data_IF_080559405766
#
_entry.id   IF_080559405766
#
_cell.length_a   1.000
_cell.length_b   1.000
_cell.length_c   1.000
_cell.angle_alpha   90.00
_cell.angle_beta   90.00
_cell.angle_gamma   90.00
#
_symmetry.space_group_name_H-M   'P 1'
#
loop_
_entity.id
_entity.type
_entity.pdbx_description
1 polymer ?
#
# COMPACT_ATOMS: atom_id res chain seq x y z
N UNK A 1 -11.72 -1.02 16.57
CA UNK A 1 -12.90 -2.19 15.53
C UNK A 1 -13.68 -1.30 14.72
N UNK A 2 -13.66 -1.55 13.34
CA UNK A 2 -14.66 -0.44 12.67
C UNK A 2 -16.22 -1.43 12.35
N UNK A 3 -16.36 -3.11 11.98
CA UNK A 3 -17.57 -3.46 11.52
C UNK A 3 -17.98 -3.78 13.01
N UNK A 4 -19.19 -3.12 12.45
CA UNK A 4 -20.66 -3.38 13.48
C UNK A 4 -20.94 -4.35 14.13
N UNK A 5 -20.87 -5.92 13.34
CA UNK A 5 -21.35 -6.87 13.77
C UNK A 5 -19.64 -7.64 14.33
N UNK A 6 -19.00 -7.90 13.57
CA UNK A 6 -17.36 -8.62 13.68
C UNK A 6 -16.59 -8.08 15.45
N UNK A 7 -16.67 -6.56 15.25
CA UNK A 7 -16.59 -5.97 16.66
C UNK A 7 -17.75 -6.42 17.76
N UNK A 8 -18.52 -6.91 17.65
CA UNK A 8 -19.89 -7.09 18.52
C UNK A 8 -19.50 -8.63 19.02
N UNK A 9 -19.12 -9.57 18.40
CA UNK A 9 -18.92 -11.03 18.33
C UNK A 9 -18.28 -11.11 19.62
N UNK A 10 -19.11 -12.26 20.35
CA UNK A 10 -18.47 -12.87 21.54
C UNK A 10 -16.45 -13.51 21.83
N UNK A 11 -16.77 -14.19 20.32
CA UNK A 11 -15.69 -14.51 19.71
C UNK A 11 -14.17 -13.32 19.65
N UNK A 12 -14.64 -12.18 19.78
CA UNK A 12 -14.33 -10.92 19.43
C UNK A 12 -13.38 -10.33 20.30
N UNK A 13 -14.87 -10.18 21.55
CA UNK A 13 -14.64 -9.72 22.97
C UNK A 13 -13.16 -10.68 23.76
N UNK A 14 -14.13 -11.99 23.91
CA UNK A 14 -13.47 -13.03 24.47
C UNK A 14 -11.57 -12.94 23.89
N UNK A 15 -11.73 -12.61 22.22
CA UNK A 15 -10.11 -12.88 22.18
C UNK A 15 -9.43 -11.32 22.92
N UNK A 16 -10.07 -10.17 22.60
CA UNK A 16 -9.58 -8.96 23.27
C UNK A 16 -9.37 -8.72 24.94
N UNK A 17 -9.98 -9.35 25.46
CA UNK A 17 -10.54 -9.00 27.14
C UNK A 17 -10.38 -10.09 28.06
N UNK A 18 -9.80 -11.88 27.62
CA UNK A 18 -9.94 -13.00 28.44
C UNK A 18 -7.94 -12.76 28.72
N UNK A 19 -8.20 -12.53 29.94
CA UNK A 19 -7.19 -12.45 30.58
C UNK A 19 -6.53 -13.61 31.51
N UNK A 20 -7.33 -14.63 31.41
CA UNK A 20 -7.12 -16.00 32.10
C UNK A 20 -6.47 -17.33 31.63
N UNK A 21 -5.33 -17.82 31.63
CA UNK A 21 -5.70 -19.21 30.63
C UNK A 21 -6.43 -20.23 30.77
N UNK A 22 -7.49 -20.38 31.48
CA UNK A 22 -8.12 -21.23 31.65
C UNK A 22 -9.67 -21.36 31.17
N UNK A 23 -10.12 -19.87 31.47
CA UNK A 23 -11.00 -19.17 30.80
C UNK A 23 -10.66 -19.23 29.01
N UNK A 24 -9.53 -18.79 28.91
CA UNK A 24 -9.08 -18.68 27.32
C UNK A 24 -8.89 -19.96 26.73
N UNK A 25 -8.63 -21.44 27.38
CA UNK A 25 -9.17 -22.71 26.74
C UNK A 25 -10.32 -22.63 26.41
N UNK A 26 -11.49 -22.45 27.43
CA UNK A 26 -12.24 -22.76 27.60
C UNK A 26 -13.54 -21.69 26.36
N UNK A 27 -13.22 -20.56 26.23
CA UNK A 27 -13.60 -19.83 25.61
C UNK A 27 -13.33 -20.14 23.98
N UNK A 28 -11.94 -20.47 23.96
CA UNK A 28 -11.68 -21.15 22.63
C UNK A 28 -12.23 -22.17 21.90
N UNK A 29 -12.49 -23.46 22.94
CA UNK A 29 -13.18 -24.74 22.74
C UNK A 29 -14.65 -24.38 22.23
N UNK A 30 -15.23 -23.26 23.19
CA UNK A 30 -16.66 -22.71 23.25
C UNK A 30 -16.97 -22.15 20.84
N UNK A 31 -15.67 -21.51 21.34
CA UNK A 31 -16.02 -20.44 19.86
C UNK A 31 -15.99 -21.98 18.39
N UNK A 32 -14.81 -22.72 18.92
CA UNK A 32 -14.75 -23.93 17.51
C UNK A 32 -15.90 -25.14 17.95
N UNK A 33 -17.11 -24.96 18.86
CA UNK A 33 -18.03 -25.39 19.09
C UNK A 33 -19.49 -24.80 18.29
N UNK A 34 -19.51 -23.48 18.35
CA UNK A 34 -20.53 -22.55 17.56
C UNK A 34 -21.50 -23.33 16.69
N UNK A 35 -22.73 -23.31 16.73
CA UNK A 35 -23.73 -24.10 15.71
C UNK A 35 -24.01 -22.96 15.00
N UNK A 36 -24.03 -21.76 14.66
CA UNK A 36 -24.53 -20.29 14.29
C UNK A 36 -23.49 -19.92 12.90
N UNK A 37 -22.87 -20.95 12.65
CA UNK A 37 -21.92 -21.11 11.67
C UNK A 37 -22.53 -20.95 9.95
N UNK A 38 -21.47 -19.74 9.27
CA UNK A 38 -22.71 -19.94 7.91
C UNK A 38 -23.84 -19.49 7.85
N UNK A 39 -24.77 -20.16 6.82
CA UNK A 39 -25.80 -20.16 6.55
C UNK A 39 -26.62 -19.81 8.18
N UNK A 40 -26.65 -20.74 8.84
CA UNK A 40 -26.95 -20.67 10.18
C UNK A 40 -27.02 -19.58 10.95
N UNK A 41 -25.81 -18.92 10.88
CA UNK A 41 -25.88 -17.18 11.18
C UNK A 41 -27.08 -16.33 10.74
N UNK A 42 -27.46 -16.93 9.69
CA UNK A 42 -29.22 -15.81 9.52
C UNK A 42 -29.83 -15.83 10.49
N UNK A 43 -30.22 -17.19 10.92
CA UNK A 43 -31.20 -17.35 11.96
C UNK A 43 -31.33 -16.17 12.96
N UNK A 44 -29.69 -15.97 13.43
CA UNK A 44 -29.59 -14.91 14.50
C UNK A 44 -29.95 -13.42 14.12
N UNK A 45 -30.00 -13.16 13.04
CA UNK A 45 -30.43 -11.77 12.60
C UNK A 45 -31.90 -11.72 13.16
N UNK A 46 -32.24 -10.05 13.41
CA UNK A 46 -33.12 -9.50 13.08
C UNK A 46 -33.29 -8.62 12.15
N UNK A 47 -34.34 -9.34 11.31
CA UNK A 47 -34.37 -8.66 10.21
C UNK A 47 -35.56 -7.49 9.77
N UNK A 48 -35.49 -6.07 9.28
CA UNK A 48 -36.86 -5.51 9.19
C UNK A 48 -37.84 -6.38 8.71
N UNK A 49 -39.28 -5.68 9.08
CA UNK A 49 -40.33 -6.48 8.25
C UNK A 49 -40.89 -5.42 6.77
N UNK A 50 -40.22 -5.72 5.82
CA UNK A 50 -39.65 -5.19 4.89
C UNK A 50 -40.06 -6.44 3.40
N UNK A 51 -41.19 -6.76 2.76
CA UNK A 51 -40.87 -7.79 1.71
C UNK A 51 -40.11 -7.16 0.75
N UNK A 52 -39.21 -7.93 0.36
CA UNK A 52 -38.14 -7.43 -0.92
C UNK A 52 -38.90 -8.32 -2.10
N UNK A 53 -38.70 -7.76 -3.19
CA UNK A 53 -39.08 -8.41 -4.82
C UNK A 53 -37.67 -8.93 -5.24
N UNK A 54 -38.07 -10.40 -5.60
CA UNK A 54 -36.67 -11.15 -5.31
C UNK A 54 -36.05 -10.83 -7.04
N UNK A 55 -36.71 -10.36 -7.30
CA UNK A 55 -36.19 -9.71 -9.10
C UNK A 55 -34.87 -8.47 -8.24
N UNK A 56 -35.44 -7.58 -7.49
CA UNK A 56 -34.67 -6.83 -6.91
C UNK A 56 -33.80 -7.03 -6.46
N UNK A 57 -33.73 -8.05 -5.76
CA UNK A 57 -32.42 -8.90 -4.96
C UNK A 57 -31.89 -9.58 -6.07
N UNK A 58 -32.23 -10.10 -6.64
CA UNK A 58 -31.06 -10.83 -7.52
C UNK A 58 -30.58 -9.60 -8.87
N UNK A 59 -31.29 -8.60 -8.86
CA UNK A 59 -30.27 -7.54 -9.91
C UNK A 59 -29.34 -6.83 -9.17
N UNK A 60 -29.54 -6.62 -7.51
CA UNK A 60 -28.68 -6.21 -6.86
C UNK A 60 -27.38 -7.14 -6.47
N UNK A 61 -27.78 -8.47 -6.56
CA UNK A 61 -26.62 -9.73 -5.83
C UNK A 61 -25.73 -9.33 -7.49
N UNK A 62 -26.43 -9.06 -8.83
CA UNK A 62 -25.00 -9.44 -9.63
C UNK A 62 -24.68 -8.41 -10.36
N UNK A 63 -25.38 -7.25 -9.80
CA UNK A 63 -24.42 -6.07 -10.09
C UNK A 63 -22.97 -6.16 -8.46
N UNK A 64 -23.05 -6.84 -7.29
CA UNK A 64 -22.45 -6.66 -6.84
C UNK A 64 -21.28 -7.92 -6.86
N UNK A 65 -21.83 -8.78 -8.00
CA UNK A 65 -20.63 -9.88 -8.01
C UNK A 65 -19.83 -9.54 -9.31
N UNK A 66 -20.16 -8.16 -10.07
CA UNK A 66 -20.08 -7.60 -10.98
C UNK A 66 -18.72 -6.78 -10.73
N UNK A 67 -19.36 -6.00 -9.43
CA UNK A 67 -18.43 -4.66 -9.30
C UNK A 67 -17.60 -5.20 -8.34
N UNK A 68 -17.59 -6.34 -7.99
CA UNK A 68 -16.26 -6.91 -6.52
C UNK A 68 -15.05 -7.72 -7.89
N UNK A 69 -15.99 -8.02 -9.00
CA UNK A 69 -14.43 -9.06 -9.95
C UNK A 69 -14.07 -7.78 -10.56
N UNK A 70 -14.48 -7.03 -10.85
CA UNK A 70 -13.90 -5.52 -11.78
C UNK A 70 -13.18 -4.89 -10.83
N UNK A 71 -13.20 -4.59 -9.74
CA UNK A 71 -12.87 -4.08 -8.24
C UNK A 71 -11.29 -4.89 -8.13
N UNK A 72 -11.90 -5.90 -7.48
CA UNK A 72 -10.59 -6.93 -7.55
C UNK A 72 -9.20 -6.90 -9.05
N UNK A 73 -9.54 -7.09 -9.85
CA UNK A 73 -8.89 -7.08 -11.00
C UNK A 73 -8.12 -5.38 -11.32
N UNK A 74 -8.78 -4.12 -10.97
CA UNK A 74 -8.49 -2.77 -10.77
C UNK A 74 -7.39 -2.75 -9.52
N UNK A 75 -7.78 -3.51 -8.56
CA UNK A 75 -6.81 -3.43 -7.66
C UNK A 75 -5.70 -4.39 -7.43
N UNK A 76 -5.84 -5.44 -7.64
CA UNK A 76 -4.32 -6.13 -8.63
C UNK A 76 -3.38 -5.67 -9.68
N UNK A 77 -3.93 -4.63 -10.20
CA UNK A 77 -3.50 -4.12 -11.81
C UNK A 77 -2.76 -2.70 -10.78
N UNK A 78 -3.52 -2.17 -9.90
CA UNK A 78 -2.53 -0.95 -9.34
C UNK A 78 -1.92 -1.31 -8.61
N UNK A 79 -2.15 -2.17 -8.18
CA UNK A 79 -0.98 -3.09 -6.85
C UNK A 79 0.46 -3.45 -7.57
N UNK A 80 0.52 -4.30 -8.65
CA UNK A 80 1.15 -4.87 -9.72
C UNK A 80 2.00 -3.25 -9.90
N UNK A 81 1.38 -2.61 -10.52
CA UNK A 81 2.06 -1.07 -10.99
C UNK A 81 2.55 -0.30 -9.82
N UNK A 82 2.42 -0.41 -8.47
CA UNK A 82 2.65 0.03 -7.26
C UNK A 82 4.07 -0.57 -7.23
N UNK A 83 4.15 -1.78 -6.75
CA UNK A 83 5.33 -2.62 -6.72
C UNK A 83 6.87 -2.41 -7.88
N UNK A 84 5.94 -2.50 -9.23
CA UNK A 84 6.82 -2.20 -10.60
C UNK A 84 7.45 -0.77 -10.03
N UNK A 85 6.92 0.14 -9.76
CA UNK A 85 7.18 2.01 -9.82
C UNK A 85 8.20 1.34 -8.19
N UNK A 86 7.98 1.28 -7.23
CA UNK A 86 9.14 1.15 -6.11
C UNK A 86 9.98 0.38 -6.21
N UNK A 87 10.28 -0.68 -6.64
CA UNK A 87 11.66 -0.79 -7.40
C UNK A 87 11.93 0.20 -8.51
N UNK A 88 11.64 0.74 -9.16
CA UNK A 88 12.44 1.66 -9.86
C UNK A 88 12.75 2.85 -9.46
N UNK A 89 12.15 2.68 -8.27
CA UNK A 89 12.69 4.21 -7.23
C UNK A 89 13.41 3.86 -6.30
N UNK A 90 13.91 2.64 -6.13
CA UNK A 90 14.71 2.08 -5.15
C UNK A 90 16.35 2.29 -5.93
N UNK A 91 16.25 1.50 -7.25
CA UNK A 91 17.31 1.29 -7.86
C UNK A 91 17.78 2.11 -9.00
N UNK A 92 16.87 1.50 -10.25
CA UNK A 92 17.08 2.30 -11.60
C UNK A 92 17.29 3.81 -11.31
N UNK A 93 15.86 5.02 -10.78
CA UNK A 93 16.03 6.02 -10.65
C UNK A 93 17.08 6.67 -9.86
N UNK A 94 17.89 6.56 -9.03
CA UNK A 94 18.74 6.23 -7.89
C UNK A 94 19.63 6.57 -8.99
N UNK A 95 20.09 5.27 -9.33
CA UNK A 95 21.03 4.94 -10.66
C UNK A 95 21.56 6.28 -11.38
N UNK A 96 20.08 6.29 -11.70
CA UNK A 96 20.18 7.43 -13.59
C UNK A 96 20.35 9.00 -12.84
N UNK A 97 19.86 9.22 -11.65
CA UNK A 97 20.98 10.46 -11.01
C UNK A 97 21.89 10.83 -10.60
N UNK A 98 22.60 9.67 -9.68
CA UNK A 98 24.07 9.60 -9.62
C UNK A 98 24.53 9.42 -10.98
N UNK A 99 24.12 8.61 -11.92
CA UNK A 99 25.46 9.05 -13.37
C UNK A 99 25.22 10.06 -14.21
N UNK A 100 24.23 11.04 -13.93
CA UNK A 100 23.85 12.20 -14.30
C UNK A 100 24.96 13.27 -13.50
N UNK A 101 24.85 13.13 -11.91
CA UNK A 101 25.28 13.63 -11.37
C UNK A 101 27.03 13.69 -11.21
N UNK A 102 27.57 12.54 -11.55
CA UNK A 102 28.64 11.87 -12.61
C UNK A 102 29.79 12.40 -13.61
N UNK A 103 28.75 12.35 -14.70
CA UNK A 103 28.42 13.31 -16.11
C UNK A 103 29.27 14.50 -15.87
N UNK A 104 28.39 15.33 -14.94
CA UNK A 104 28.59 17.07 -14.74
C UNK A 104 29.86 17.19 -13.72
N UNK A 105 30.41 16.20 -12.74
CA UNK A 105 31.34 16.22 -12.30
C UNK A 105 32.58 16.04 -12.72
N UNK A 106 32.43 15.49 -14.05
CA UNK A 106 33.22 14.80 -15.24
C UNK A 106 34.06 16.06 -15.93
N UNK A 107 32.92 16.87 -16.18
CA UNK A 107 32.68 17.99 -17.44
C UNK A 107 33.22 18.70 -16.88
N UNK A 108 32.65 19.15 -15.39
CA UNK A 108 33.52 20.15 -14.23
C UNK A 108 34.78 20.21 -14.05
N UNK A 109 35.48 19.06 -13.99
CA UNK A 109 36.77 18.69 -14.01
C UNK A 109 37.83 19.11 -15.23
N UNK A 110 37.03 18.69 -16.21
CA UNK A 110 37.30 18.79 -17.29
C UNK A 110 38.02 20.07 -17.98
N UNK A 111 36.67 21.42 -17.51
CA UNK A 111 36.55 23.02 -17.53
C UNK A 111 37.51 23.24 -16.88
N UNK A 112 38.12 22.62 -15.41
CA UNK A 112 38.81 23.19 -14.19
C UNK A 112 40.69 23.15 -14.71
N UNK A 113 40.62 22.18 -15.81
CA UNK A 113 41.84 22.14 -16.61
C UNK A 113 42.73 22.69 -17.28
N UNK A 114 41.65 23.48 -17.86
CA UNK A 114 41.79 24.56 -18.61
C UNK A 114 41.47 26.49 -18.01
N UNK A 115 41.54 26.16 -16.89
CA UNK A 115 41.69 27.45 -16.42
C UNK A 115 42.75 28.55 -16.45
N UNK A 116 43.83 28.58 -17.06
CA UNK A 116 44.65 28.64 -17.10
C UNK A 116 45.03 30.30 -17.72
N UNK A 117 43.95 31.00 -18.03
CA UNK A 117 43.96 32.50 -18.04
C UNK A 117 42.89 33.58 -17.46
N UNK A 118 41.65 33.12 -17.56
CA UNK A 118 40.68 33.77 -17.09
C UNK A 118 39.21 33.56 -15.90
N UNK A 119 39.57 34.72 -15.36
CA UNK A 119 38.79 34.41 -13.63
C UNK A 119 37.44 34.35 -13.43
N UNK A 120 36.81 34.64 -15.28
CA UNK A 120 35.33 34.27 -15.47
C UNK A 120 35.11 32.90 -15.18
N UNK A 121 35.63 31.77 -15.54
CA UNK A 121 35.29 30.67 -15.94
C UNK A 121 35.17 29.65 -14.67
N UNK A 122 35.70 29.98 -13.51
CA UNK A 122 35.78 29.77 -11.97
C UNK A 122 34.44 29.18 -11.65
N UNK A 123 34.03 30.78 -11.89
CA UNK A 123 32.42 30.63 -10.86
C UNK A 123 31.11 29.45 -12.07
N UNK A 124 31.25 29.55 -13.06
CA UNK A 124 30.76 28.59 -14.24
C UNK A 124 31.15 27.10 -13.80
N UNK A 125 32.23 26.66 -14.09
CA UNK A 125 33.14 24.91 -13.22
C UNK A 125 32.45 25.12 -12.30
N UNK A 126 32.64 25.62 -11.14
CA UNK A 126 32.01 25.41 -9.85
C UNK A 126 30.56 25.13 -10.00
N UNK A 127 29.72 25.83 -10.81
CA UNK A 127 28.24 25.80 -10.57
C UNK A 127 28.10 24.26 -11.13
N UNK A 128 28.63 24.23 -11.78
CA UNK A 128 28.58 23.05 -12.84
C UNK A 128 29.00 21.98 -12.07
N UNK A 129 29.80 21.79 -11.32
CA UNK A 129 29.86 20.31 -10.21
C UNK A 129 29.20 20.33 -9.19
N UNK A 130 28.25 21.55 -8.63
CA UNK A 130 27.72 21.67 -7.91
C UNK A 130 25.91 20.78 -8.37
N UNK A 131 25.92 21.21 -9.54
CA UNK A 131 24.81 20.22 -10.19
C UNK A 131 25.29 19.40 -10.02
N UNK A 132 25.97 18.57 -10.21
CA UNK A 132 26.86 17.40 -10.31
C UNK A 132 26.85 17.13 -8.92
N UNK A 133 26.51 17.63 -7.53
CA UNK A 133 26.48 17.32 -6.44
C UNK A 133 25.06 16.93 -6.46
N UNK A 134 24.23 18.15 -6.32
CA UNK A 134 22.54 18.06 -6.29
C UNK A 134 22.14 16.67 -7.20
N UNK A 135 22.35 16.18 -8.31
CA UNK A 135 22.11 15.15 -9.01
C UNK A 135 22.70 13.96 -8.02
N UNK A 136 23.28 13.63 -8.09
CA UNK A 136 23.84 12.55 -6.92
C UNK A 136 23.10 12.35 -5.34
N UNK A 137 22.82 13.76 -5.15
CA UNK A 137 22.00 13.71 -3.50
C UNK A 137 20.91 13.54 -3.93
N UNK A 138 19.86 13.85 -5.21
CA UNK A 138 19.05 13.45 -5.58
C UNK A 138 18.72 11.91 -5.82
N UNK A 139 19.85 11.45 -6.09
CA UNK A 139 20.24 9.82 -6.01
C UNK A 139 20.81 9.08 -5.17
N UNK A 140 20.53 9.76 -3.83
CA UNK A 140 21.38 8.87 -2.36
C UNK A 140 19.85 8.30 -1.51
#
# INVERSE_FOLDING_TARGET
CKHPVLSKSEVWQHFLTCTDEKRWKAGKRQAERDNLLGLNYCVSLVVPEKALLQSQVDHITEQCHTFINSMDSSVKAVTGMCMIQTKRFQGPYKTDCQKVGEAFYGLGNALSLDEGSIVSTSKLTSAIKMTGGAFIDIGR
#
